data_IF_484751914991
#
_entry.id   IF_484751914991
#
_cell.length_a   1.000
_cell.length_b   1.000
_cell.length_c   1.000
_cell.angle_alpha   90.00
_cell.angle_beta   90.00
_cell.angle_gamma   90.00
#
_symmetry.space_group_name_H-M   'P 1'
#
loop_
_entity.id
_entity.type
_entity.pdbx_description
1 polymer ?
#
# COMPACT_ATOMS: atom_id res chain seq x y z
N UNK A 1 -16.21 -24.68 10.26
CA UNK A 1 -16.59 -24.54 8.88
C UNK A 1 -15.22 -23.88 8.04
N UNK A 2 -14.59 -24.48 7.12
CA UNK A 2 -13.75 -24.06 6.63
C UNK A 2 -13.70 -23.88 4.59
N UNK A 3 -12.93 -23.09 4.57
CA UNK A 3 -13.28 -22.39 2.32
C UNK A 3 -12.99 -24.03 1.93
N UNK A 4 -12.08 -24.96 2.35
CA UNK A 4 -12.33 -26.14 1.68
C UNK A 4 -13.62 -27.19 1.44
N UNK A 5 -14.82 -26.88 1.98
CA UNK A 5 -15.96 -27.47 2.13
C UNK A 5 -17.08 -26.54 1.14
N UNK A 6 -16.77 -25.43 0.50
CA UNK A 6 -17.32 -24.80 -0.09
C UNK A 6 -17.67 -25.66 -1.43
N UNK A 7 -18.62 -26.14 -1.75
CA UNK A 7 -19.21 -26.98 -2.82
C UNK A 7 -18.90 -28.52 -2.35
N UNK A 8 -19.11 -28.76 -0.93
CA UNK A 8 -20.14 -29.91 -0.55
C UNK A 8 -21.61 -29.90 -0.65
N UNK A 9 -22.11 -31.33 -0.29
CA UNK A 9 -23.80 -31.08 -1.15
C UNK A 9 -24.39 -30.63 -0.02
N UNK A 10 -24.05 -30.94 0.93
CA UNK A 10 -24.06 -30.12 2.85
C UNK A 10 -24.37 -28.70 2.85
N UNK A 11 -23.09 -28.49 1.64
CA UNK A 11 -22.99 -26.62 1.86
C UNK A 11 -24.01 -25.85 1.60
N UNK A 12 -24.46 -25.15 2.94
CA UNK A 12 -25.57 -23.89 3.02
C UNK A 12 -25.09 -22.88 3.06
N UNK A 13 -26.16 -21.53 2.52
CA UNK A 13 -25.95 -20.17 2.43
C UNK A 13 -25.91 -19.89 3.59
N UNK A 14 -26.33 -20.33 4.34
CA UNK A 14 -26.20 -19.96 6.21
C UNK A 14 -24.49 -20.21 6.64
N UNK A 15 -23.69 -21.37 6.07
CA UNK A 15 -22.83 -21.84 6.11
C UNK A 15 -21.77 -21.07 5.20
N UNK A 16 -22.19 -20.27 3.98
CA UNK A 16 -21.55 -19.06 3.18
C UNK A 16 -21.37 -17.93 3.81
N UNK A 17 -22.45 -17.61 4.55
CA UNK A 17 -22.76 -15.99 5.72
C UNK A 17 -21.93 -16.42 6.70
N UNK A 18 -21.79 -17.61 7.59
CA UNK A 18 -20.51 -17.98 8.62
C UNK A 18 -19.36 -17.52 8.94
N UNK A 19 -18.99 -18.18 7.31
CA UNK A 19 -17.73 -17.75 6.76
C UNK A 19 -17.39 -16.22 6.45
N UNK A 20 -18.20 -15.91 5.89
CA UNK A 20 -18.58 -14.10 4.91
C UNK A 20 -18.27 -12.96 6.22
N UNK A 21 -18.89 -13.49 7.08
CA UNK A 21 -19.35 -12.25 8.40
C UNK A 21 -18.41 -12.82 9.27
N UNK A 22 -17.65 -13.86 9.80
CA UNK A 22 -16.42 -13.65 10.37
C UNK A 22 -15.01 -13.68 9.45
N UNK A 23 -14.57 -13.00 9.00
CA UNK A 23 -13.87 -12.60 7.65
C UNK A 23 -12.95 -11.70 8.48
N UNK A 24 -11.48 -11.21 8.36
CA UNK A 24 -10.91 -10.30 9.31
C UNK A 24 -11.66 -9.17 8.28
N UNK A 25 -11.51 -7.62 9.20
CA UNK A 25 -12.41 -6.73 9.11
C UNK A 25 -11.65 -5.79 7.55
N UNK A 26 -10.06 -5.85 7.66
CA UNK A 26 -9.06 -5.93 6.51
C UNK A 26 -8.92 -7.11 5.19
N UNK A 27 -10.28 -7.94 5.32
CA UNK A 27 -10.69 -9.09 4.14
C UNK A 27 -10.75 -8.44 2.80
N UNK A 28 -10.49 -8.44 1.67
CA UNK A 28 -11.00 -7.93 0.11
C UNK A 28 -12.32 -7.82 0.28
N UNK A 29 -13.19 -9.38 0.82
CA UNK A 29 -14.11 -9.03 0.69
C UNK A 29 -15.06 -8.84 1.25
N UNK A 30 -14.81 -8.33 2.47
CA UNK A 30 -15.28 -7.40 3.32
C UNK A 30 -15.32 -5.59 3.14
N UNK A 31 -14.14 -5.59 2.36
CA UNK A 31 -14.00 -4.34 1.10
C UNK A 31 -15.34 -4.43 0.28
N UNK A 32 -15.33 -5.46 -0.76
CA UNK A 32 -16.57 -5.25 -1.44
C UNK A 32 -17.78 -5.73 -1.31
N UNK A 33 -18.05 -5.84 0.27
CA UNK A 33 -19.32 -5.48 0.56
C UNK A 33 -19.46 -4.45 1.40
N UNK A 34 -18.77 -4.32 2.18
CA UNK A 34 -19.08 -2.59 3.06
C UNK A 34 -17.86 -1.82 2.38
N UNK A 35 -18.21 -1.88 0.89
CA UNK A 35 -17.24 -0.73 0.81
C UNK A 35 -17.65 1.03 1.20
N UNK A 36 -18.08 1.13 1.52
CA UNK A 36 -18.25 2.49 2.53
C UNK A 36 -17.88 2.75 3.82
N UNK A 37 -17.87 1.47 4.20
CA UNK A 37 -17.65 1.56 5.70
C UNK A 37 -16.22 0.73 6.24
N UNK A 38 -15.16 0.02 5.10
CA UNK A 38 -14.14 -0.06 5.04
C UNK A 38 -13.15 1.40 5.79
N UNK A 39 -12.58 0.99 6.68
CA UNK A 39 -11.49 1.66 7.83
C UNK A 39 -11.06 3.09 7.36
N UNK A 40 -10.40 2.70 6.46
CA UNK A 40 -9.95 3.69 5.32
C UNK A 40 -10.89 5.15 5.15
N UNK A 41 -12.06 4.92 4.80
CA UNK A 41 -13.02 5.76 4.36
C UNK A 41 -13.81 6.28 5.64
N UNK A 42 -12.93 5.85 6.95
CA UNK A 42 -13.70 6.63 8.70
C UNK A 42 -12.10 7.59 8.82
N UNK A 43 -12.41 8.37 9.16
CA UNK A 43 -11.34 9.73 8.73
C UNK A 43 -10.17 9.42 10.59
N UNK A 44 -11.08 8.74 11.42
CA UNK A 44 -10.35 8.70 12.80
C UNK A 44 -9.04 7.80 12.43
N UNK A 45 -9.36 6.75 11.29
CA UNK A 45 -8.43 5.45 11.49
C UNK A 45 -6.63 5.72 10.24
N UNK A 46 -7.48 7.15 9.74
CA UNK A 46 -6.31 7.81 8.77
C UNK A 46 -5.55 8.75 9.88
N UNK A 47 -6.31 9.52 10.64
CA UNK A 47 -5.35 10.20 11.55
C UNK A 47 -4.94 9.31 12.76
N UNK A 48 -5.59 8.31 13.25
CA UNK A 48 -4.56 7.24 14.34
C UNK A 48 -3.32 6.78 13.61
N UNK A 49 -3.61 6.31 11.98
CA UNK A 49 -2.15 5.80 11.52
C UNK A 49 -1.33 6.94 11.31
N UNK A 50 -1.70 8.15 10.79
CA UNK A 50 -1.08 9.56 10.66
C UNK A 50 -0.25 9.32 12.04
N UNK A 51 -0.64 9.60 13.32
CA UNK A 51 -0.13 9.46 14.71
C UNK A 51 0.54 8.63 14.79
N UNK A 52 0.55 7.21 14.62
CA UNK A 52 2.01 6.04 14.15
C UNK A 52 3.20 6.36 13.29
N UNK A 53 2.18 6.78 12.78
CA UNK A 53 3.90 6.79 11.92
C UNK A 53 4.57 7.75 11.83
N UNK A 54 4.02 9.05 12.60
CA UNK A 54 4.42 10.37 13.14
C UNK A 54 5.74 9.74 14.24
N UNK A 55 5.21 9.29 15.19
CA UNK A 55 5.59 8.79 16.33
C UNK A 55 7.05 7.41 15.66
N UNK A 56 6.44 6.49 15.07
CA UNK A 56 7.41 5.69 14.31
C UNK A 56 8.76 6.57 13.84
N UNK A 57 8.35 7.76 13.22
CA UNK A 57 9.24 8.51 12.57
C UNK A 57 10.41 9.08 13.49
N UNK A 58 9.60 9.42 14.30
CA UNK A 58 10.06 10.76 15.42
C UNK A 58 11.45 9.77 16.11
N UNK A 59 10.68 8.61 16.92
CA UNK A 59 11.43 7.81 17.39
C UNK A 59 12.63 7.21 16.62
N UNK A 60 12.22 6.87 15.37
CA UNK A 60 13.27 6.43 14.69
C UNK A 60 14.69 7.71 14.17
N UNK A 61 14.09 8.87 14.07
CA UNK A 61 15.33 9.78 14.80
C UNK A 61 15.76 10.08 15.62
N UNK A 62 15.24 10.57 16.83
CA UNK A 62 15.55 10.63 18.20
C UNK A 62 16.36 9.71 18.93
N UNK A 63 16.40 8.35 18.00
CA UNK A 63 16.96 7.15 18.71
C UNK A 63 18.19 7.14 18.52
N UNK A 64 18.79 8.31 17.18
CA UNK A 64 19.99 8.07 16.27
C UNK A 64 21.02 8.45 16.81
N UNK A 65 22.05 7.28 17.25
CA UNK A 65 23.38 7.80 16.67
C UNK A 65 23.49 8.10 15.33
N UNK A 66 24.55 9.02 14.84
CA UNK A 66 24.97 9.32 13.77
C UNK A 66 24.97 8.73 12.60
N UNK A 67 24.42 8.41 11.46
CA UNK A 67 24.89 7.57 10.78
C UNK A 67 24.03 6.29 9.74
N UNK A 68 22.80 6.44 10.38
CA UNK A 68 21.37 5.75 9.76
C UNK A 68 21.42 5.82 8.72
N UNK A 69 20.73 4.79 7.27
CA UNK A 69 20.07 4.93 6.42
C UNK A 69 18.86 5.08 6.28
N UNK A 70 18.29 5.84 5.12
CA UNK A 70 16.73 6.12 5.06
C UNK A 70 16.07 4.76 4.99
N UNK A 71 16.46 3.65 4.45
CA UNK A 71 15.91 2.24 4.53
C UNK A 71 16.15 1.91 5.62
N UNK A 72 16.52 2.08 6.83
CA UNK A 72 16.04 1.52 8.10
C UNK A 72 15.30 2.32 8.82
N UNK A 73 14.35 3.33 8.57
CA UNK A 73 13.33 3.76 9.02
C UNK A 73 12.00 3.33 8.73
N UNK A 74 11.22 2.73 9.91
CA UNK A 74 10.03 2.40 10.15
C UNK A 74 9.66 3.15 8.31
N UNK A 75 8.83 2.14 7.58
CA UNK A 75 8.46 3.43 6.33
C UNK A 75 6.70 3.31 6.89
N UNK A 76 6.18 4.70 6.30
CA UNK A 76 4.68 4.75 6.14
C UNK A 76 3.84 3.39 6.74
N UNK A 77 2.69 3.01 7.37
CA UNK A 77 1.67 2.00 7.15
C UNK A 77 1.45 2.39 5.34
N UNK A 78 0.82 1.46 4.52
CA UNK A 78 0.41 1.80 3.05
C UNK A 78 -1.09 2.20 3.03
N UNK A 79 -0.93 3.56 2.49
CA UNK A 79 -2.47 4.03 2.64
C UNK A 79 -3.20 2.96 0.96
N UNK A 80 -4.81 2.63 0.55
CA UNK A 80 -4.66 2.33 -0.19
C UNK A 80 -4.94 3.19 -1.50
N UNK A 81 -5.10 4.90 -0.89
CA UNK A 81 -4.22 6.14 -1.96
C UNK A 81 -2.77 5.93 -2.58
N UNK A 82 -2.16 5.91 -1.09
CA UNK A 82 -0.65 5.56 -1.45
C UNK A 82 -0.23 4.49 -2.91
N UNK A 83 -0.79 4.13 -3.57
CA UNK A 83 -0.55 3.31 -4.70
C UNK A 83 -0.30 3.89 -5.44
N UNK A 84 1.25 4.50 -5.45
CA UNK A 84 2.31 4.97 -6.32
C UNK A 84 1.40 4.78 -7.87
N UNK A 85 1.08 5.44 -8.57
CA UNK A 85 0.97 5.27 -9.98
C UNK A 85 2.13 5.16 -10.31
N UNK A 86 2.62 3.92 -10.49
CA UNK A 86 4.30 3.37 -11.24
C UNK A 86 4.03 4.32 -12.23
N UNK A 87 4.81 5.32 -12.49
CA UNK A 87 5.48 6.08 -13.07
C UNK A 87 6.40 4.95 -13.64
N UNK A 88 5.99 4.92 -15.22
CA UNK A 88 7.12 4.18 -16.01
C UNK A 88 8.17 5.24 -15.87
N UNK A 89 9.02 4.15 -15.00
CA UNK A 89 10.32 5.29 -15.02
C UNK A 89 11.10 4.55 -16.39
N UNK A 90 10.96 5.45 -17.25
CA UNK A 90 11.45 5.27 -18.81
C UNK A 90 13.71 4.70 -18.16
N UNK A 91 13.06 3.30 -18.26
CA UNK A 91 14.60 2.40 -17.94
C UNK A 91 15.53 2.92 -19.41
N UNK A 92 15.16 3.58 -19.88
CA UNK A 92 15.83 4.59 -20.70
C UNK A 92 17.53 5.45 -20.54
N UNK A 93 18.36 4.60 -20.30
CA UNK A 93 19.56 5.58 -19.72
C UNK A 93 19.46 7.18 -20.66
N UNK A 94 19.18 8.20 -19.92
CA UNK A 94 19.57 9.24 -20.14
C UNK A 94 20.85 9.53 -21.82
N UNK A 95 20.19 10.01 -22.42
CA UNK A 95 21.86 9.91 -23.54
C UNK A 95 22.37 11.04 -23.22
N UNK A 96 23.63 10.64 -23.79
CA UNK A 96 24.43 12.13 -23.10
C UNK A 96 24.14 13.67 -23.82
N UNK A 97 24.25 14.49 -22.94
CA UNK A 97 23.96 16.15 -23.69
C UNK A 97 24.44 15.92 -24.68
N UNK A 98 26.01 15.56 -24.92
CA UNK A 98 26.29 15.79 -26.60
C UNK A 98 25.94 15.35 -27.55
N UNK A 99 25.19 13.73 -27.24
CA UNK A 99 24.96 13.01 -28.06
C UNK A 99 23.34 14.09 -28.70
N UNK A 100 22.70 14.26 -27.18
CA UNK A 100 21.37 15.21 -27.64
C UNK A 100 21.78 16.15 -28.64
N UNK A 101 22.78 17.22 -28.27
CA UNK A 101 22.75 18.59 -29.15
C UNK A 101 23.22 17.69 -30.59
N UNK A 102 24.42 16.56 -30.96
CA UNK A 102 24.60 16.67 -31.98
C UNK A 102 22.57 16.40 -33.02
N UNK A 103 22.29 15.13 -32.27
CA UNK A 103 21.37 14.79 -32.63
C UNK A 103 20.10 15.96 -33.07
N UNK A 104 20.27 16.87 -32.44
CA UNK A 104 19.10 18.05 -32.43
C UNK A 104 20.13 19.11 -33.26
N UNK A 105 21.36 18.95 -33.90
CA UNK A 105 21.48 20.35 -34.65
C UNK A 105 21.76 21.20 -34.22
N UNK A 106 22.11 21.37 -32.46
CA UNK A 106 22.21 22.63 -31.82
C UNK A 106 23.98 23.09 -31.82
N UNK A 107 24.87 22.15 -31.89
CA UNK A 107 26.59 22.60 -32.62
C UNK A 107 26.48 22.33 -33.48
N UNK A 108 26.40 24.20 -33.57
CA UNK A 108 26.78 24.74 -34.59
C UNK A 108 28.30 25.16 -34.12
#
# INVERSE_FOLDING_TARGET
MRWRDIAAEDFTWSDCWAVISNLPYDDPLMRAINGKDWFWYNPMFDVATGIYDGISQLVAVVSRRHGIKKSEVPKPVPRPWDKKQESEVLKVKPSKIEDLRKLLGWDK
#
